data_IF_240749592371
#
_entry.id   IF_240749592371
#
_cell.length_a   1.000
_cell.length_b   1.000
_cell.length_c   1.000
_cell.angle_alpha   90.00
_cell.angle_beta   90.00
_cell.angle_gamma   90.00
#
_symmetry.space_group_name_H-M   'P 1'
#
loop_
_entity.id
_entity.type
_entity.pdbx_description
1 polymer ?
#
# COMPACT_ATOMS: atom_id res chain seq x y z
N UNK A 1 3.03 -34.04 -72.60
CA UNK A 1 3.80 -32.54 -72.09
C UNK A 1 3.36 -32.27 -70.64
N UNK A 2 3.10 -32.71 -69.71
CA UNK A 2 2.84 -32.49 -68.32
C UNK A 2 3.80 -31.24 -67.85
N UNK A 3 3.20 -30.63 -66.74
CA UNK A 3 3.96 -29.58 -65.73
C UNK A 3 4.46 -30.27 -64.56
N UNK A 4 5.51 -30.33 -64.31
CA UNK A 4 6.31 -30.68 -63.09
C UNK A 4 6.16 -29.46 -62.04
N UNK A 5 5.30 -29.70 -60.87
CA UNK A 5 4.96 -29.08 -60.03
C UNK A 5 6.77 -28.73 -58.59
N UNK A 6 6.84 -27.82 -59.44
CA UNK A 6 7.56 -27.38 -57.99
C UNK A 6 7.28 -27.24 -56.47
N UNK A 7 7.86 -27.94 -55.77
CA UNK A 7 7.94 -28.08 -54.10
C UNK A 7 8.39 -26.92 -53.76
N UNK A 8 8.13 -26.03 -53.17
CA UNK A 8 9.15 -25.13 -52.31
C UNK A 8 8.77 -25.74 -50.87
N UNK A 9 9.82 -26.05 -50.20
CA UNK A 9 10.28 -26.34 -48.75
C UNK A 9 10.30 -24.92 -48.36
N UNK A 10 9.50 -23.92 -47.80
CA UNK A 10 8.99 -23.56 -46.66
C UNK A 10 10.20 -24.17 -45.34
N UNK A 11 11.15 -23.57 -45.54
CA UNK A 11 11.81 -23.94 -43.77
C UNK A 11 11.71 -22.90 -42.72
N UNK A 12 10.48 -23.42 -41.77
CA UNK A 12 10.14 -22.60 -41.18
C UNK A 12 10.79 -22.49 -40.18
N UNK A 13 11.71 -21.40 -39.88
CA UNK A 13 12.86 -21.19 -38.27
C UNK A 13 12.51 -21.51 -37.26
N UNK A 14 11.54 -21.80 -36.50
CA UNK A 14 11.00 -21.68 -35.16
C UNK A 14 12.50 -20.74 -34.20
N UNK A 15 12.71 -19.59 -34.38
CA UNK A 15 13.30 -18.80 -33.42
C UNK A 15 12.86 -19.10 -32.45
N UNK A 16 12.80 -19.66 -31.01
CA UNK A 16 12.23 -19.82 -29.98
C UNK A 16 12.74 -18.64 -29.07
N UNK A 17 12.24 -17.59 -28.90
CA UNK A 17 12.74 -16.21 -28.90
C UNK A 17 12.29 -16.61 -27.09
N UNK A 18 12.94 -16.89 -26.34
CA UNK A 18 12.96 -16.67 -25.22
C UNK A 18 12.68 -15.12 -24.40
N UNK A 19 11.63 -14.71 -24.67
CA UNK A 19 10.76 -13.56 -24.07
C UNK A 19 11.33 -14.18 -22.57
N UNK A 20 12.25 -13.28 -21.73
CA UNK A 20 12.32 -13.04 -20.71
C UNK A 20 10.91 -13.03 -20.12
N UNK A 21 10.62 -13.62 -19.20
CA UNK A 21 8.96 -13.23 -18.61
C UNK A 21 9.68 -11.56 -18.06
N UNK A 22 8.50 -10.60 -18.27
CA UNK A 22 8.65 -9.25 -18.29
C UNK A 22 8.72 -8.78 -16.62
N UNK A 23 9.96 -8.40 -16.04
CA UNK A 23 9.39 -8.07 -14.94
C UNK A 23 8.00 -7.25 -15.03
N UNK A 24 6.81 -7.78 -13.80
CA UNK A 24 5.91 -7.42 -14.02
C UNK A 24 5.08 -8.43 -13.55
N UNK A 25 5.51 -9.70 -14.04
CA UNK A 25 4.26 -11.07 -13.67
C UNK A 25 4.22 -11.44 -12.20
N UNK A 26 2.85 -11.65 -11.83
CA UNK A 26 2.79 -12.38 -10.33
C UNK A 26 3.00 -13.89 -10.56
N UNK A 27 4.00 -14.03 -9.84
CA UNK A 27 4.67 -15.99 -9.34
C UNK A 27 3.65 -16.50 -8.64
N UNK A 28 2.58 -16.89 -9.20
CA UNK A 28 1.68 -17.71 -7.94
C UNK A 28 2.02 -18.65 -7.00
N UNK A 29 1.58 -18.65 -5.62
CA UNK A 29 1.85 -18.94 -4.81
C UNK A 29 0.49 -19.39 -3.84
N UNK A 30 -0.10 -21.10 -3.74
CA UNK A 30 -1.12 -21.10 -2.92
C UNK A 30 -0.90 -21.91 -1.46
N UNK A 31 -1.48 -21.22 -0.68
CA UNK A 31 -1.71 -21.45 0.49
C UNK A 31 -2.67 -22.12 1.18
N UNK A 32 -3.48 -23.29 1.09
CA UNK A 32 -4.63 -23.88 1.49
C UNK A 32 -5.73 -22.97 1.55
N UNK A 33 -6.11 -22.26 0.60
CA UNK A 33 -6.81 -21.09 0.31
C UNK A 33 -7.34 -20.67 -1.12
N UNK A 34 -8.05 -20.17 -1.11
CA UNK A 34 -9.15 -20.39 -2.26
C UNK A 34 -8.46 -19.33 -3.29
N UNK A 35 -7.90 -18.66 -3.44
CA UNK A 35 -6.87 -18.10 -4.21
C UNK A 35 -5.29 -18.38 -3.84
N UNK A 36 -4.57 -17.18 -4.51
CA UNK A 36 -2.98 -17.09 -4.43
C UNK A 36 -2.05 -15.77 -4.06
N UNK A 37 -1.13 -15.63 -3.66
CA UNK A 37 -0.31 -14.86 -3.22
C UNK A 37 0.52 -14.41 -4.57
N UNK A 38 1.51 -13.14 -4.67
CA UNK A 38 2.60 -13.02 -5.32
C UNK A 38 3.76 -12.95 -4.60
N UNK A 39 3.86 -13.98 -4.60
CA UNK A 39 5.78 -13.73 -3.61
C UNK A 39 6.95 -12.68 -4.75
N UNK A 40 7.22 -12.10 -3.08
CA UNK A 40 8.23 -11.43 -3.57
C UNK A 40 9.50 -11.14 -2.77
N UNK A 41 10.74 -11.18 -3.13
CA UNK A 41 11.86 -11.79 -2.73
C UNK A 41 12.99 -11.04 -3.49
N UNK A 42 14.49 -10.60 -3.03
CA UNK A 42 15.71 -9.83 -3.92
C UNK A 42 15.43 -10.06 -5.02
N UNK A 43 15.25 -10.72 -5.70
CA UNK A 43 15.06 -11.03 -7.53
C UNK A 43 14.38 -10.98 -7.88
N UNK A 44 12.77 -11.01 -7.05
CA UNK A 44 12.20 -10.97 -8.36
C UNK A 44 10.62 -10.17 -7.49
N UNK A 45 9.71 -9.56 -7.85
CA UNK A 45 8.27 -8.97 -7.43
C UNK A 45 7.89 -8.61 -8.63
N UNK A 46 6.66 -8.84 -8.43
CA UNK A 46 5.20 -7.96 -9.52
C UNK A 46 5.41 -6.66 -9.47
N UNK A 47 5.47 -6.00 -10.78
CA UNK A 47 5.19 -4.54 -11.13
C UNK A 47 3.90 -4.80 -11.75
N UNK A 48 2.43 -4.48 -11.49
CA UNK A 48 1.56 -3.87 -12.88
C UNK A 48 1.57 -2.77 -13.60
N UNK A 49 2.65 -2.22 -13.51
CA UNK A 49 2.86 -0.97 -13.86
C UNK A 49 2.97 0.36 -13.90
N UNK A 50 2.73 1.50 -14.63
CA UNK A 50 2.53 2.86 -14.98
C UNK A 50 0.93 3.07 -15.11
N UNK A 51 -0.31 3.01 -14.80
CA UNK A 51 -1.01 3.65 -15.40
C UNK A 51 -1.17 4.69 -16.05
N UNK A 52 -1.61 4.75 -17.18
CA UNK A 52 -1.82 5.70 -18.14
C UNK A 52 -3.08 6.13 -18.51
N UNK A 53 -3.41 7.26 -18.96
CA UNK A 53 -4.92 7.83 -19.66
C UNK A 53 -4.92 7.23 -20.60
N UNK A 54 -6.02 6.50 -21.08
CA UNK A 54 -5.98 5.60 -22.16
C UNK A 54 -6.46 6.98 -23.08
N UNK A 55 -5.92 6.66 -24.62
CA UNK A 55 -6.23 6.74 -25.96
C UNK A 55 -7.87 7.65 -25.88
N UNK A 56 -8.09 8.41 -26.41
CA UNK A 56 -9.63 9.67 -26.60
C UNK A 56 -10.45 8.34 -27.53
N UNK A 57 -11.47 7.74 -27.05
CA UNK A 57 -12.24 6.90 -27.56
C UNK A 57 -12.16 5.29 -27.39
N UNK A 58 -11.30 4.81 -26.77
CA UNK A 58 -10.55 3.88 -25.88
C UNK A 58 -10.83 3.71 -24.13
N UNK A 59 -10.84 2.96 -23.97
CA UNK A 59 -11.17 2.32 -22.11
C UNK A 59 -10.04 1.39 -21.78
N UNK A 60 -9.50 1.50 -20.49
CA UNK A 60 -8.40 0.67 -19.89
C UNK A 60 -9.39 0.41 -18.87
N UNK A 61 -9.28 -1.22 -18.49
CA UNK A 61 -10.03 -2.27 -17.35
C UNK A 61 -8.89 -2.93 -16.99
N UNK A 62 -8.69 -3.11 -15.59
CA UNK A 62 -7.78 -3.76 -14.74
C UNK A 62 -8.59 -4.96 -14.17
N UNK A 63 -7.89 -6.12 -14.55
CA UNK A 63 -9.01 -7.10 -13.76
C UNK A 63 -7.99 -7.94 -12.25
N UNK A 64 -8.38 -8.15 -11.30
CA UNK A 64 -8.38 -9.20 -9.96
C UNK A 64 -8.96 -10.31 -10.14
N UNK A 65 -8.90 -11.77 -10.07
CA UNK A 65 -9.71 -12.55 -9.81
C UNK A 65 -9.43 -13.58 -8.72
N UNK A 66 -10.29 -14.19 -8.23
CA UNK A 66 -9.76 -15.38 -7.28
C UNK A 66 -8.92 -16.48 -7.66
N UNK A 67 -8.59 -16.79 -9.37
CA UNK A 67 -8.21 -17.56 -9.93
C UNK A 67 -7.16 -17.48 -10.54
N UNK A 68 -6.59 -16.17 -11.50
CA UNK A 68 -5.93 -15.76 -12.19
C UNK A 68 -5.31 -14.48 -12.47
N UNK A 69 -6.11 -13.22 -12.76
CA UNK A 69 -6.05 -12.31 -12.74
C UNK A 69 -5.19 -11.22 -11.57
N UNK A 70 -4.50 -10.64 -11.20
CA UNK A 70 -3.72 -9.24 -10.42
C UNK A 70 -3.51 -8.28 -11.06
N UNK A 71 -4.94 -7.23 -11.45
CA UNK A 71 -4.63 -5.84 -11.86
C UNK A 71 -3.77 -6.28 -13.14
N UNK A 72 -4.79 -7.35 -14.02
CA UNK A 72 -4.34 -7.43 -15.21
C UNK A 72 -4.94 -6.09 -16.52
N UNK A 73 -4.09 -5.87 -17.46
CA UNK A 73 -4.62 -4.38 -18.24
C UNK A 73 -5.20 -4.97 -19.67
N UNK A 74 -6.39 -5.10 -19.93
CA UNK A 74 -7.15 -4.96 -20.61
C UNK A 74 -7.40 -3.39 -21.29
N UNK A 75 -8.02 -3.68 -22.49
CA UNK A 75 -8.76 -2.33 -23.25
C UNK A 75 -9.33 -2.57 -24.52
N UNK A 76 -10.12 -1.63 -24.47
CA UNK A 76 -10.98 -2.13 -25.99
C UNK A 76 -11.60 -0.05 -26.42
N UNK A 77 -12.06 -0.23 -27.59
CA UNK A 77 -12.76 1.04 -28.06
C UNK A 77 -14.14 1.14 -27.15
N UNK A 78 -14.08 2.89 -27.24
CA UNK A 78 -15.85 2.91 -26.34
C UNK A 78 -16.68 3.06 -27.52
N UNK A 79 -17.42 2.40 -27.87
CA UNK A 79 -18.57 2.31 -28.47
C UNK A 79 -20.08 2.01 -28.24
N UNK A 80 -20.69 2.56 -29.24
CA UNK A 80 -22.32 3.01 -29.09
C UNK A 80 -23.00 1.72 -28.59
N UNK A 81 -23.78 1.56 -28.24
CA UNK A 81 -24.10 -0.16 -27.44
C UNK A 81 -25.36 -0.48 -28.60
N UNK A 82 -24.86 -1.81 -28.99
CA UNK A 82 -25.28 -2.08 -30.16
C UNK A 82 -26.55 -3.25 -30.05
N UNK A 83 -27.56 -2.44 -28.98
CA UNK A 83 -28.59 -3.28 -28.98
C UNK A 83 -29.16 -3.53 -27.42
N UNK A 84 -30.18 -3.80 -26.80
CA UNK A 84 -30.56 -4.08 -25.84
C UNK A 84 -29.37 -4.58 -24.89
N UNK A 85 -29.45 -4.38 -23.66
CA UNK A 85 -28.22 -4.87 -23.15
C UNK A 85 -29.09 -5.56 -21.48
N UNK A 86 -28.34 -6.42 -21.00
CA UNK A 86 -29.24 -6.96 -19.76
C UNK A 86 -28.74 -6.50 -18.69
N UNK A 87 -27.91 -5.79 -18.44
CA UNK A 87 -27.08 -4.40 -17.37
C UNK A 87 -27.07 -3.16 -18.12
N UNK A 88 -27.11 -1.98 -17.19
CA UNK A 88 -26.82 -0.78 -18.06
C UNK A 88 -26.14 0.43 -16.91
N UNK A 89 -24.82 0.81 -16.40
CA UNK A 89 -24.41 1.68 -15.41
C UNK A 89 -24.21 3.10 -16.13
N UNK A 90 -24.63 3.91 -16.07
CA UNK A 90 -24.81 5.50 -16.15
C UNK A 90 -24.15 6.25 -15.40
N UNK A 91 -23.13 7.16 -15.86
CA UNK A 91 -22.70 7.69 -15.23
C UNK A 91 -22.77 9.73 -15.93
N UNK A 92 -23.71 10.42 -14.59
CA UNK A 92 -23.98 11.49 -14.49
C UNK A 92 -23.22 12.58 -13.88
N UNK A 93 -22.41 13.16 -15.13
CA UNK A 93 -21.29 14.18 -14.45
C UNK A 93 -21.45 15.75 -14.26
N UNK A 94 -22.66 15.97 -14.01
CA UNK A 94 -23.50 17.11 -13.85
C UNK A 94 -23.18 16.84 -12.53
N UNK A 95 -23.46 15.86 -11.92
CA UNK A 95 -23.53 15.46 -9.91
C UNK A 95 -22.40 15.22 -9.30
N UNK A 96 -21.51 16.26 -8.64
CA UNK A 96 -20.50 15.98 -7.89
C UNK A 96 -20.54 15.63 -6.58
N UNK A 97 -19.86 14.72 -5.90
CA UNK A 97 -20.05 14.75 -4.26
C UNK A 97 -18.69 14.82 -3.46
N UNK A 98 -17.71 14.03 -2.76
CA UNK A 98 -17.02 14.71 -2.07
C UNK A 98 -15.99 14.39 -3.18
N UNK A 99 -14.57 15.22 -2.59
CA UNK A 99 -13.02 15.05 -3.07
C UNK A 99 -12.64 13.89 -1.95
N UNK A 100 -12.15 12.79 -2.85
CA UNK A 100 -11.04 11.71 -2.25
C UNK A 100 -9.62 12.29 -2.00
N UNK A 101 -9.48 12.20 -0.78
CA UNK A 101 -7.88 13.06 0.26
C UNK A 101 -7.18 11.76 -0.37
N UNK A 102 -7.04 10.34 -0.92
CA UNK A 102 -6.69 9.58 -0.99
C UNK A 102 -6.26 7.90 -0.21
N UNK A 103 -5.47 7.09 -0.52
CA UNK A 103 -5.92 5.44 -0.20
C UNK A 103 -4.18 5.55 0.39
N UNK A 104 -4.46 4.43 1.32
CA UNK A 104 -3.09 4.02 2.31
C UNK A 104 -2.92 2.96 3.11
N UNK A 105 -1.82 3.26 3.92
CA UNK A 105 -1.60 2.08 5.18
C UNK A 105 -1.15 2.96 6.32
N UNK A 106 -1.09 1.99 7.28
CA UNK A 106 -0.21 2.57 8.84
C UNK A 106 0.71 2.13 8.89
N UNK A 107 1.65 2.72 9.60
CA UNK A 107 3.11 3.16 9.85
C UNK A 107 3.24 2.03 11.56
N UNK A 108 2.61 1.25 11.83
CA UNK A 108 2.81 0.46 13.43
C UNK A 108 4.16 -0.10 13.20
N UNK A 109 4.16 -0.31 14.55
CA UNK A 109 5.81 -1.09 15.31
C UNK A 109 5.82 -2.04 14.19
N UNK A 110 5.03 -3.10 14.80
CA UNK A 110 4.64 -4.05 13.76
C UNK A 110 5.12 -4.07 12.40
N UNK A 111 4.51 -3.34 11.75
CA UNK A 111 4.62 -3.27 10.10
C UNK A 111 6.09 -2.58 9.78
N UNK A 112 6.81 -1.69 10.69
CA UNK A 112 8.27 -1.19 10.80
C UNK A 112 8.93 -2.66 11.02
N UNK A 113 9.05 -3.11 12.06
CA UNK A 113 9.56 -4.33 12.55
C UNK A 113 9.81 -5.70 11.49
N UNK A 114 8.93 -5.93 10.48
CA UNK A 114 8.73 -6.75 9.89
C UNK A 114 9.45 -6.28 8.52
N UNK A 115 8.99 -5.07 8.22
CA UNK A 115 9.73 -4.41 7.29
C UNK A 115 11.44 -4.57 7.14
N UNK A 116 11.88 -3.92 8.52
CA UNK A 116 13.28 -4.48 8.48
C UNK A 116 13.99 -5.43 8.59
N UNK A 117 13.36 -6.21 8.89
CA UNK A 117 13.30 -8.01 8.94
C UNK A 117 14.08 -8.64 7.24
N UNK A 118 13.85 -7.58 6.37
CA UNK A 118 13.55 -8.02 5.32
C UNK A 118 15.06 -7.94 4.84
N UNK A 119 15.32 -8.32 3.74
CA UNK A 119 16.80 -8.15 2.90
C UNK A 119 16.77 -6.61 2.08
N UNK A 120 17.54 -5.51 2.21
CA UNK A 120 17.58 -4.28 1.68
C UNK A 120 16.53 -4.07 0.30
N UNK A 121 17.17 -5.34 -0.60
CA UNK A 121 16.21 -5.47 -1.80
C UNK A 121 14.69 -5.98 -1.87
N UNK A 122 14.57 -6.18 -1.02
CA UNK A 122 12.82 -6.83 -0.88
C UNK A 122 12.53 -5.54 -0.04
N UNK A 123 13.34 -5.06 0.78
CA UNK A 123 12.62 -3.66 1.48
C UNK A 123 12.03 -2.70 0.26
N UNK A 124 12.97 -2.40 -0.73
CA UNK A 124 13.20 -1.37 -1.82
C UNK A 124 11.56 -2.15 -2.74
N UNK A 125 11.94 -2.86 -3.30
CA UNK A 125 10.20 -3.67 -3.73
C UNK A 125 9.22 -3.42 -3.27
N UNK A 126 9.00 -4.13 -1.73
CA UNK A 126 8.06 -3.56 -1.32
C UNK A 126 7.62 -2.25 -0.79
N UNK A 127 7.90 -1.18 -0.26
CA UNK A 127 7.86 0.15 -0.67
C UNK A 127 7.38 0.30 -2.09
N UNK A 128 7.96 0.17 -2.93
CA UNK A 128 7.66 0.55 -4.14
C UNK A 128 6.55 -0.08 -4.48
N UNK A 129 6.20 -1.39 -4.51
CA UNK A 129 4.97 -1.79 -4.61
C UNK A 129 4.11 -0.99 -3.82
N UNK A 130 3.90 -0.53 -3.01
CA UNK A 130 3.17 0.76 -2.27
C UNK A 130 2.94 1.89 -2.73
N UNK A 131 4.55 2.98 -2.87
CA UNK A 131 4.37 4.62 -3.44
C UNK A 131 4.65 4.52 -4.03
N UNK A 132 5.32 3.55 -5.20
CA UNK A 132 5.95 4.01 -6.24
C UNK A 132 4.90 4.13 -7.57
N UNK A 133 5.16 4.71 -8.83
CA UNK A 133 4.15 4.93 -9.73
C UNK A 133 3.76 3.29 -10.56
N UNK A 134 5.06 2.85 -10.66
CA UNK A 134 5.10 1.22 -10.97
C UNK A 134 4.40 0.35 -10.17
N UNK A 135 3.40 0.60 -8.59
CA UNK A 135 2.48 0.25 -7.77
C UNK A 135 1.32 0.80 -7.46
N UNK A 136 1.10 0.55 -6.24
CA UNK A 136 -0.08 1.01 -6.00
C UNK A 136 -0.40 2.74 -5.63
N UNK A 137 0.53 2.97 -5.90
CA UNK A 137 0.71 5.11 -5.85
C UNK A 137 -0.13 5.46 -4.15
N UNK A 138 0.10 4.88 -3.37
CA UNK A 138 -0.64 5.28 -1.71
C UNK A 138 0.22 6.91 -1.34
N UNK A 139 -0.82 7.47 -0.87
CA UNK A 139 -0.39 8.79 -0.67
C UNK A 139 -1.26 9.25 0.81
N UNK A 140 -1.65 8.00 1.81
CA UNK A 140 -1.94 8.36 2.95
C UNK A 140 -0.82 7.65 3.94
N UNK A 141 -0.30 8.15 4.99
CA UNK A 141 0.24 7.19 5.89
C UNK A 141 -0.51 7.43 7.56
N UNK A 142 -1.23 6.30 7.93
CA UNK A 142 -1.47 6.56 9.39
C UNK A 142 -0.25 6.03 10.68
N UNK A 143 0.34 7.07 11.59
CA UNK A 143 1.66 7.03 12.55
C UNK A 143 1.05 6.88 13.81
N UNK A 144 0.59 5.65 14.40
CA UNK A 144 0.81 5.51 15.87
C UNK A 144 1.66 6.48 16.58
N UNK A 145 0.54 7.74 17.23
CA UNK A 145 1.23 8.35 18.78
C UNK A 145 1.80 7.02 20.09
N UNK A 146 2.86 7.03 20.07
CA UNK A 146 3.21 6.04 21.59
C UNK A 146 2.87 4.54 20.93
N UNK A 147 2.72 3.71 21.35
CA UNK A 147 2.33 1.99 21.34
C UNK A 147 0.88 1.98 20.48
N UNK A 148 0.92 0.76 20.18
CA UNK A 148 -0.78 0.39 19.90
C UNK A 148 -0.58 -1.16 19.71
N UNK A 149 -1.94 -1.80 20.13
CA UNK A 149 -1.68 -3.25 19.92
C UNK A 149 -0.85 -3.95 19.10
N UNK A 150 -0.42 -3.35 17.58
CA UNK A 150 1.05 -3.92 17.03
C UNK A 150 1.85 -3.19 17.75
N UNK A 151 2.09 -2.91 18.65
CA UNK A 151 3.50 -2.77 19.48
C UNK A 151 4.12 -4.55 20.48
N UNK A 152 5.18 -4.69 20.43
CA UNK A 152 5.73 -5.48 21.24
C UNK A 152 5.64 -5.48 22.73
N UNK A 153 5.16 -4.00 23.24
CA UNK A 153 5.14 -3.80 24.80
C UNK A 153 4.58 -2.64 24.51
N UNK A 154 3.85 -2.11 25.85
CA UNK A 154 2.90 -0.49 25.77
C UNK A 154 3.98 0.21 26.15
N UNK A 155 3.86 1.60 25.52
CA UNK A 155 4.53 2.66 25.95
C UNK A 155 4.01 4.13 25.81
N UNK A 156 4.10 5.29 26.62
CA UNK A 156 3.67 6.44 25.99
C UNK A 156 4.81 7.27 25.13
N UNK A 157 4.77 8.34 24.94
CA UNK A 157 6.37 9.61 24.80
C UNK A 157 6.85 9.80 26.06
N UNK A 158 5.80 9.67 27.31
CA UNK A 158 6.21 10.20 28.41
C UNK A 158 5.49 9.89 29.52
N UNK A 159 6.48 8.58 30.27
CA UNK A 159 6.20 7.73 30.65
C UNK A 159 6.43 8.15 32.41
N UNK A 160 6.95 9.43 32.46
CA UNK A 160 7.70 9.60 33.67
C UNK A 160 5.96 10.29 34.18
N UNK A 161 5.68 9.59 35.70
CA UNK A 161 4.87 9.83 36.98
C UNK A 161 5.06 11.78 36.52
N UNK A 162 3.59 12.39 36.66
CA UNK A 162 3.48 13.62 37.40
C UNK A 162 4.55 14.84 36.02
N UNK A 163 4.80 13.93 35.04
CA UNK A 163 5.54 14.93 33.89
C UNK A 163 4.55 15.59 33.53
N UNK A 164 4.05 17.10 33.71
CA UNK A 164 2.62 17.83 33.16
C UNK A 164 3.39 19.02 32.22
N UNK A 165 4.81 19.42 32.58
CA UNK A 165 5.47 19.92 31.68
C UNK A 165 6.14 19.57 30.02
N UNK A 166 6.24 18.18 30.36
CA UNK A 166 6.43 16.97 29.44
C UNK A 166 7.96 17.09 28.69
N UNK A 167 8.55 17.19 30.51
CA UNK A 167 10.17 17.46 30.36
C UNK A 167 10.92 16.56 29.97
N UNK A 168 10.41 15.13 29.99
CA UNK A 168 10.56 13.88 29.24
C UNK A 168 10.15 13.08 28.43
N UNK A 169 9.57 13.92 27.80
CA UNK A 169 8.43 13.43 26.73
C UNK A 169 10.03 13.53 25.40
N UNK A 170 10.12 12.42 24.71
CA UNK A 170 10.72 12.07 23.63
C UNK A 170 10.13 10.48 22.83
N UNK A 171 10.49 11.06 21.70
CA UNK A 171 10.26 9.53 20.45
C UNK A 171 11.43 8.45 21.17
N UNK A 172 10.63 7.41 20.64
CA UNK A 172 11.36 6.04 21.22
C UNK A 172 11.75 5.38 20.38
N UNK A 173 12.85 4.50 20.23
CA UNK A 173 13.54 3.55 19.45
C UNK A 173 12.89 3.31 18.27
N UNK A 174 11.37 2.86 18.30
CA UNK A 174 10.58 2.51 17.48
C UNK A 174 10.32 3.48 16.02
N UNK A 175 10.24 5.11 16.58
CA UNK A 175 9.70 6.19 15.96
C UNK A 175 11.31 6.16 15.13
N UNK A 176 12.24 6.46 15.91
CA UNK A 176 13.50 6.50 15.06
C UNK A 176 14.42 5.29 14.44
N UNK A 177 13.59 3.79 14.60
CA UNK A 177 14.36 2.82 13.50
C UNK A 177 13.81 2.14 12.63
N UNK A 178 12.12 2.52 12.69
CA UNK A 178 11.18 2.28 12.10
C UNK A 178 10.06 3.00 11.56
N UNK A 179 9.57 3.72 12.08
CA UNK A 179 8.47 4.81 11.58
C UNK A 179 9.02 5.75 10.78
N UNK A 180 9.89 6.56 11.32
CA UNK A 180 10.52 8.13 10.43
C UNK A 180 11.33 7.70 9.14
N UNK A 181 12.11 6.48 9.44
CA UNK A 181 12.94 6.01 8.40
C UNK A 181 12.11 5.75 6.92
N UNK A 182 11.03 4.70 7.84
CA UNK A 182 10.40 4.12 6.54
C UNK A 182 9.57 4.77 5.85
N UNK A 183 8.83 5.85 6.91
CA UNK A 183 8.05 6.73 6.06
C UNK A 183 8.93 7.77 5.23
N UNK A 184 10.07 8.15 5.25
CA UNK A 184 10.53 9.16 4.46
C UNK A 184 10.87 8.20 3.20
N UNK A 185 11.41 6.85 3.17
CA UNK A 185 11.36 6.15 2.08
C UNK A 185 10.59 6.20 1.07
N UNK A 186 9.50 5.87 1.80
CA UNK A 186 8.02 6.17 1.36
C UNK A 186 7.63 7.44 0.65
N UNK A 187 8.15 8.51 1.22
CA UNK A 187 7.84 9.90 0.38
C UNK A 187 8.86 10.14 -0.42
N UNK A 188 10.01 9.30 -0.53
CA UNK A 188 10.88 9.33 -1.77
C UNK A 188 10.51 8.66 -3.13
N UNK A 189 9.40 7.78 -2.84
CA UNK A 189 9.48 7.01 -3.51
C UNK A 189 7.95 7.33 -4.45
N UNK A 190 7.56 7.86 -3.74
CA UNK A 190 5.80 8.39 -4.34
C UNK A 190 5.90 9.97 -5.20
N UNK A 191 5.44 10.06 -6.50
CA UNK A 191 5.07 11.30 -7.58
C UNK A 191 4.39 11.70 -6.58
N UNK A 192 3.47 11.88 -5.47
CA UNK A 192 2.33 12.53 -4.89
C UNK A 192 2.58 12.88 -3.77
N UNK A 193 2.04 13.82 -3.10
CA UNK A 193 2.12 14.24 -1.73
C UNK A 193 1.66 12.86 -0.81
N UNK A 194 2.47 12.58 -0.31
CA UNK A 194 2.06 11.23 1.51
C UNK A 194 1.59 12.47 2.21
N UNK A 195 0.50 12.63 2.70
CA UNK A 195 -0.52 13.01 3.85
C UNK A 195 -0.20 12.00 4.54
N UNK A 196 0.14 12.69 5.72
CA UNK A 196 0.69 11.59 7.19
C UNK A 196 -0.49 12.13 8.36
N UNK A 197 -0.72 11.33 8.93
CA UNK A 197 -2.06 11.52 10.50
C UNK A 197 -1.49 10.62 10.96
N UNK A 198 -1.68 11.41 12.45
CA UNK A 198 -1.27 10.95 13.92
C UNK A 198 -1.93 10.51 14.56
N UNK A 199 -2.18 9.11 15.45
CA UNK A 199 -3.56 8.88 16.13
C UNK A 199 -2.78 8.17 17.52
N UNK A 200 -2.98 8.12 18.20
CA UNK A 200 -3.07 8.06 19.94
C UNK A 200 -3.57 6.78 20.43
N UNK A 201 -3.19 5.58 21.01
CA UNK A 201 -4.34 4.98 21.15
C UNK A 201 -4.19 5.13 22.67
N UNK A 202 -3.53 5.49 23.22
CA UNK A 202 -3.87 6.00 24.93
C UNK A 202 -2.93 7.32 25.46
N UNK A 203 -3.37 7.86 26.46
CA UNK A 203 -2.73 8.93 27.11
C UNK A 203 -1.49 7.72 28.06
N UNK A 204 0.08 8.95 28.44
CA UNK A 204 0.60 8.23 30.11
C UNK A 204 -0.76 7.60 30.38
N UNK A 205 -0.04 6.55 31.36
CA UNK A 205 -0.77 6.06 32.62
C UNK A 205 -0.81 6.93 33.76
N UNK A 206 -0.16 7.44 33.94
CA UNK A 206 -0.64 8.32 35.16
C UNK A 206 -1.13 9.66 34.72
N UNK A 207 -1.78 9.65 33.73
CA UNK A 207 -2.84 11.11 33.05
C UNK A 207 -4.12 10.42 33.11
N UNK A 208 -4.36 8.76 33.71
CA UNK A 208 -5.44 8.10 33.39
C UNK A 208 -6.07 7.95 34.68
N UNK A 209 -7.61 7.64 34.51
CA UNK A 209 -7.73 7.25 36.19
C UNK A 209 -7.56 5.91 36.24
N UNK A 210 -7.38 5.02 35.86
CA UNK A 210 -7.63 3.39 35.83
C UNK A 210 -5.21 3.52 35.62
N UNK A 211 -4.72 4.57 35.36
CA UNK A 211 -3.17 4.60 35.57
C UNK A 211 -2.72 2.69 34.33
N UNK A 212 -3.26 2.84 33.50
CA UNK A 212 -2.83 1.72 32.66
C UNK A 212 -3.29 1.82 31.40
N UNK A 213 -2.38 1.49 30.30
CA UNK A 213 -2.68 1.46 28.97
C UNK A 213 -4.08 0.65 28.41
N UNK A 214 -4.73 -0.19 29.06
CA UNK A 214 -5.59 -0.90 28.48
C UNK A 214 -6.62 -0.89 29.20
N UNK A 215 -7.84 -1.60 29.40
CA UNK A 215 -8.75 -1.66 30.41
C UNK A 215 -10.26 -0.04 30.18
N UNK A 216 -10.82 -0.09 31.13
CA UNK A 216 -12.22 1.23 30.85
C UNK A 216 -10.96 2.18 31.83
N UNK A 217 -10.90 3.14 30.98
CA UNK A 217 -10.30 4.18 32.17
C UNK A 217 -10.56 5.53 30.96
N UNK A 218 -10.13 6.39 31.24
CA UNK A 218 -10.65 8.21 30.83
C UNK A 218 -9.33 9.00 31.17
N UNK A 219 -9.11 10.28 30.23
CA UNK A 219 -8.23 10.67 30.62
C UNK A 219 -8.62 11.73 31.86
N UNK A 220 -8.32 11.93 32.80
CA UNK A 220 -8.24 12.96 33.38
C UNK A 220 -8.56 14.44 33.58
N UNK A 221 -9.24 15.18 34.37
CA UNK A 221 -9.69 16.39 34.39
C UNK A 221 -8.51 17.36 33.94
N UNK A 222 -7.51 17.22 34.77
CA UNK A 222 -6.68 17.79 35.57
C UNK A 222 -5.02 17.93 34.40
N UNK A 223 -5.12 16.72 33.59
CA UNK A 223 -4.44 16.17 32.67
C UNK A 223 -4.84 16.87 30.84
N UNK A 224 -6.03 17.18 30.56
CA UNK A 224 -6.50 17.63 29.14
C UNK A 224 -5.04 18.59 28.67
N UNK A 225 -4.71 19.75 29.05
CA UNK A 225 -3.80 20.85 28.70
C UNK A 225 -2.47 19.84 28.48
N UNK A 226 -2.22 19.18 29.57
CA UNK A 226 -0.93 18.69 29.25
C UNK A 226 -0.78 17.72 27.75
N UNK A 227 -2.31 16.47 27.81
CA UNK A 227 -2.30 15.55 27.12
C UNK A 227 -2.36 16.36 25.45
N UNK A 228 -3.21 17.51 25.62
CA UNK A 228 -2.81 18.22 23.93
C UNK A 228 -1.72 18.69 23.92
N UNK A 229 -0.34 19.77 24.53
CA UNK A 229 0.33 19.79 24.47
C UNK A 229 0.96 18.15 24.02
N UNK A 230 1.12 17.19 24.73
CA UNK A 230 1.45 16.01 24.06
C UNK A 230 1.64 15.76 22.89
N UNK A 231 0.12 15.81 22.15
CA UNK A 231 0.14 15.97 20.51
C UNK A 231 0.63 16.74 20.15
N UNK A 232 1.10 17.87 20.37
CA UNK A 232 1.59 19.13 19.59
C UNK A 232 3.29 19.22 19.47
N UNK A 233 3.48 18.31 20.27
CA UNK A 233 5.49 18.04 21.00
C UNK A 233 5.95 17.30 19.71
#
# INVERSE_FOLDING_TARGET
>A
MAPTLKHFLAVISITLVYTLPASGHCWERRYDRDSFVCPCNATCCDEPGILAAPEAGTFAHYVSDRAEFRIEAFSGPIEDAAGPTSASVAVDTSNTYQTILGFGGAFTDAAGQNFNALSDKTKEWLLRSYYAPEGNEYNIGRVPIGCSDYSTYPYSLDDVEGDVDLVHWSLKPEDYNYKIPNLKLARQLSEQEVLIFGSPWSPPTWMKSNKMFNGTGYLLPEYWQSYANYIVK
#
